data_IF_282249035326
#
_entry.id   IF_282249035326
#
_cell.length_a   1.000
_cell.length_b   1.000
_cell.length_c   1.000
_cell.angle_alpha   90.00
_cell.angle_beta   90.00
_cell.angle_gamma   90.00
#
_symmetry.space_group_name_H-M   'P 1'
#
loop_
_entity.id
_entity.type
_entity.pdbx_description
1 polymer ?
#
# COMPACT_ATOMS: atom_id res chain seq x y z
N UNK A 1 4.56 0.62 9.58
CA UNK A 1 4.39 1.00 8.04
C UNK A 1 3.18 2.52 8.44
N UNK A 2 3.98 3.17 7.33
CA UNK A 2 3.00 4.49 7.62
C UNK A 2 1.92 4.22 6.81
N UNK A 3 0.88 5.41 7.04
CA UNK A 3 -0.56 4.88 5.93
C UNK A 3 -1.24 5.98 6.76
N UNK A 4 -2.35 6.01 5.92
CA UNK A 4 -3.26 7.19 6.07
C UNK A 4 -4.99 6.71 5.58
N UNK A 5 -5.39 7.02 6.82
CA UNK A 5 -6.89 6.41 6.65
C UNK A 5 -7.88 6.73 5.43
N UNK A 6 -8.30 5.97 4.95
CA UNK A 6 -9.14 6.44 3.38
C UNK A 6 -10.08 7.25 4.12
N UNK A 7 -10.51 8.42 3.27
CA UNK A 7 -11.19 9.50 3.04
C UNK A 7 -12.39 9.19 2.71
N UNK A 8 -12.39 8.30 1.52
CA UNK A 8 -13.67 7.57 0.77
C UNK A 8 -14.41 6.37 0.87
N UNK A 9 -15.55 6.57 0.80
CA UNK A 9 -16.33 5.19 0.87
C UNK A 9 -15.79 3.77 -0.03
N UNK A 10 -15.09 2.81 0.30
CA UNK A 10 -14.35 1.43 -0.62
C UNK A 10 -15.22 0.74 -0.83
N UNK A 11 -15.14 0.55 -2.30
CA UNK A 11 -16.66 -0.52 -2.49
C UNK A 11 -15.51 -1.99 -3.16
N UNK A 12 -15.57 -2.78 -2.63
CA UNK A 12 -15.08 -4.35 -3.26
C UNK A 12 -15.90 -4.80 -4.41
N UNK A 13 -15.21 -4.69 -5.49
CA UNK A 13 -16.53 -5.66 -6.63
C UNK A 13 -16.04 -6.65 -7.22
N UNK A 14 -17.07 -7.65 -7.98
CA UNK A 14 -16.45 -8.74 -8.68
C UNK A 14 -16.18 -8.10 -9.86
N UNK A 15 -15.47 -9.15 -10.95
CA UNK A 15 -14.92 -8.68 -12.12
C UNK A 15 -16.16 -8.28 -13.05
N UNK A 16 -17.15 -8.36 -12.89
CA UNK A 16 -18.30 -7.76 -13.62
C UNK A 16 -18.87 -6.03 -13.01
N UNK A 17 -18.22 -6.00 -11.88
CA UNK A 17 -18.22 -4.37 -11.36
C UNK A 17 -19.26 -4.18 -10.86
N UNK A 18 -19.74 -5.32 -10.19
CA UNK A 18 -20.84 -5.40 -8.93
C UNK A 18 -20.12 -5.52 -7.48
N UNK A 19 -20.75 -4.61 -6.73
CA UNK A 19 -20.50 -4.26 -5.47
C UNK A 19 -20.59 -5.62 -4.29
N UNK A 20 -19.50 -6.22 -4.28
CA UNK A 20 -19.57 -7.39 -3.31
C UNK A 20 -19.50 -6.65 -1.98
N UNK A 21 -18.83 -6.71 -1.57
CA UNK A 21 -18.60 -5.61 -0.38
C UNK A 21 -18.27 -4.15 0.11
N UNK A 22 -18.56 -3.23 1.07
CA UNK A 22 -18.41 -2.38 1.18
C UNK A 22 -17.68 -2.08 2.79
N UNK A 23 -16.05 -2.29 2.91
CA UNK A 23 -15.73 -2.35 4.36
C UNK A 23 -16.06 -1.25 4.92
N UNK A 24 -16.16 -1.23 6.22
CA UNK A 24 -15.88 -0.18 7.18
C UNK A 24 -14.51 0.54 7.00
N UNK A 25 -15.12 2.05 6.65
CA UNK A 25 -13.83 2.98 6.32
C UNK A 25 -13.11 3.24 7.20
N UNK A 26 -13.28 3.06 8.57
CA UNK A 26 -12.48 3.44 10.05
C UNK A 26 -11.41 2.48 9.83
N UNK A 27 -11.29 1.05 9.15
CA UNK A 27 -10.49 0.24 8.68
C UNK A 27 -10.11 -0.10 7.66
N UNK A 28 -10.18 0.63 7.08
CA UNK A 28 -9.21 1.21 5.50
C UNK A 28 -8.12 2.13 5.18
N UNK A 29 -7.17 1.78 4.97
CA UNK A 29 -5.82 2.09 5.23
C UNK A 29 -5.53 2.28 4.06
N UNK A 30 -4.81 3.69 3.72
CA UNK A 30 -4.19 3.50 1.74
C UNK A 30 -2.25 3.56 2.47
N UNK A 31 -1.78 2.49 2.21
CA UNK A 31 -0.50 2.70 2.43
C UNK A 31 0.38 3.83 1.61
N UNK A 32 1.56 4.14 2.21
CA UNK A 32 2.10 5.07 1.69
C UNK A 32 3.60 4.58 1.93
N UNK A 33 4.92 5.09 1.07
CA UNK A 33 6.07 5.21 0.90
C UNK A 33 6.39 6.20 2.16
N UNK A 34 7.80 6.05 3.09
CA UNK A 34 8.78 4.73 2.46
C UNK A 34 7.84 3.34 3.07
N UNK A 35 8.13 2.09 3.03
CA UNK A 35 8.08 0.87 3.79
C UNK A 35 9.09 0.67 4.19
N UNK A 36 9.25 0.48 5.78
CA UNK A 36 10.32 0.12 6.48
C UNK A 36 10.27 -1.59 7.00
N UNK A 37 11.31 -2.32 7.14
CA UNK A 37 11.71 -3.64 7.54
C UNK A 37 12.73 -4.04 7.99
N UNK A 38 12.88 -4.72 8.94
CA UNK A 38 14.17 -5.98 9.47
C UNK A 38 14.22 -6.16 7.77
N UNK A 39 16.14 -6.48 7.97
CA UNK A 39 16.46 -7.27 6.91
C UNK A 39 16.30 -8.30 6.74
N UNK A 40 16.29 -9.23 7.79
CA UNK A 40 16.50 -10.46 7.54
C UNK A 40 15.18 -10.73 7.25
N UNK A 41 13.65 -10.01 7.93
CA UNK A 41 12.55 -10.63 7.61
C UNK A 41 12.48 -10.44 6.15
N UNK A 42 12.63 -9.34 5.62
CA UNK A 42 12.20 -8.85 4.16
C UNK A 42 13.08 -9.60 3.24
N UNK A 43 14.01 -10.24 3.34
CA UNK A 43 14.91 -10.94 2.70
C UNK A 43 14.63 -12.25 2.58
N UNK A 44 13.96 -12.94 3.60
CA UNK A 44 13.79 -14.14 3.21
C UNK A 44 11.94 -14.28 3.07
N UNK A 45 11.48 -13.26 3.15
CA UNK A 45 10.28 -13.01 2.34
C UNK A 45 9.98 -13.24 1.16
N UNK A 46 10.91 -12.42 0.68
CA UNK A 46 11.19 -12.00 -1.10
C UNK A 46 11.79 -13.89 -1.86
N UNK A 47 12.85 -13.93 -0.48
CA UNK A 47 13.72 -15.05 -1.40
C UNK A 47 12.15 -16.76 -1.68
N UNK A 48 10.82 -16.19 -0.85
CA UNK A 48 10.19 -17.56 -0.71
C UNK A 48 9.06 -17.11 -2.09
N UNK A 49 9.33 -15.72 -2.11
CA UNK A 49 8.45 -15.00 -3.33
C UNK A 49 8.68 -15.84 -4.54
N UNK A 50 10.58 -15.96 -4.85
CA UNK A 50 11.00 -15.89 -5.98
C UNK A 50 10.43 -17.71 -6.36
N UNK A 51 10.88 -18.54 -4.96
CA UNK A 51 10.66 -19.61 -4.75
C UNK A 51 9.16 -20.37 -5.17
N UNK A 52 8.58 -19.59 -5.02
CA UNK A 52 6.98 -19.92 -5.06
C UNK A 52 6.34 -18.86 -5.86
N UNK A 53 6.92 -18.08 -7.37
CA UNK A 53 6.18 -17.34 -7.77
C UNK A 53 4.99 -17.96 -8.91
N UNK A 54 5.52 -19.22 -9.32
CA UNK A 54 4.39 -20.12 -10.45
C UNK A 54 3.17 -20.12 -9.01
N UNK A 55 3.34 -20.76 -7.87
CA UNK A 55 2.28 -20.93 -7.38
C UNK A 55 1.79 -19.72 -6.55
N UNK A 56 2.09 -18.49 -6.60
CA UNK A 56 1.86 -17.48 -6.18
C UNK A 56 0.54 -16.83 -7.86
N UNK A 57 0.98 -17.17 -8.50
CA UNK A 57 0.41 -16.86 -9.84
C UNK A 57 -0.94 -17.65 -10.30
N UNK A 58 -0.62 -19.17 -9.72
CA UNK A 58 -1.33 -20.14 -10.17
C UNK A 58 -2.58 -19.67 -8.93
N UNK A 59 -2.37 -19.09 -8.20
CA UNK A 59 -3.64 -18.62 -6.91
C UNK A 59 -3.95 -17.72 -7.56
N UNK A 60 -3.82 -16.30 -8.13
CA UNK A 60 -4.51 -15.49 -8.72
C UNK A 60 -3.90 -14.08 -7.74
N UNK A 61 -2.74 -14.87 -6.88
CA UNK A 61 -2.41 -12.97 -5.63
C UNK A 61 -1.51 -12.49 -6.77
N UNK A 62 -2.10 -11.17 -6.79
CA UNK A 62 -1.34 -10.21 -6.84
C UNK A 62 -0.18 -9.47 -5.83
N UNK A 63 0.72 -9.39 -6.00
CA UNK A 63 1.89 -9.14 -4.79
C UNK A 63 1.96 -7.23 -5.52
N UNK A 64 1.10 -6.33 -4.60
CA UNK A 64 1.67 -4.59 -4.65
C UNK A 64 2.41 -3.96 -4.01
N UNK A 65 2.65 -4.57 -2.71
CA UNK A 65 3.90 -3.88 -2.19
C UNK A 65 4.67 -4.59 -1.31
N UNK A 66 5.53 -4.44 -0.71
CA UNK A 66 6.53 -4.67 0.00
C UNK A 66 5.64 -5.48 1.31
N UNK A 67 4.76 -5.23 1.67
CA UNK A 67 4.29 -5.22 2.90
C UNK A 67 3.65 -6.66 2.89
N UNK A 68 2.58 -6.45 1.56
CA UNK A 68 2.30 -7.89 1.25
C UNK A 68 2.65 -9.37 0.94
N UNK A 69 4.12 -8.82 0.68
CA UNK A 69 5.45 -9.99 0.37
C UNK A 69 5.59 -10.56 2.12
N UNK A 70 5.91 -9.71 2.77
CA UNK A 70 5.80 -9.74 4.17
C UNK A 70 4.45 -10.87 4.94
N UNK A 71 3.71 -10.07 4.76
CA UNK A 71 2.45 -11.10 5.01
C UNK A 71 2.10 -12.07 4.55
N UNK A 72 1.95 -12.76 3.62
CA UNK A 72 2.15 -13.55 2.43
C UNK A 72 3.09 -14.50 2.72
N UNK A 73 4.23 -14.08 3.08
CA UNK A 73 5.65 -15.35 3.32
C UNK A 73 5.96 -15.31 4.66
N UNK A 74 5.43 -14.47 5.87
CA UNK A 74 6.26 -14.38 6.83
C UNK A 74 5.33 -14.95 8.14
N UNK A 75 4.01 -14.42 7.91
CA UNK A 75 3.09 -14.48 9.20
C UNK A 75 3.29 -13.31 10.15
N UNK A 76 4.05 -12.77 9.57
CA UNK A 76 4.38 -11.68 10.66
C UNK A 76 3.15 -10.02 10.35
N UNK A 77 2.88 -9.74 11.47
CA UNK A 77 1.65 -8.52 11.37
C UNK A 77 2.36 -7.48 11.04
N UNK A 78 2.03 -6.62 9.74
CA UNK A 78 2.08 -5.36 9.65
C UNK A 78 1.43 -4.02 10.69
N UNK A 79 2.01 -3.42 11.86
CA UNK A 79 1.45 -2.72 12.25
C UNK A 79 1.62 -1.35 11.40
N UNK A 80 0.13 -0.36 11.13
CA UNK A 80 0.24 0.50 10.42
C UNK A 80 -0.04 1.80 11.46
N UNK A 81 0.90 3.06 11.18
CA UNK A 81 0.58 4.27 11.79
C UNK A 81 0.56 5.64 10.92
N UNK A 82 0.07 6.56 11.65
CA UNK A 82 -0.58 7.48 10.92
C UNK A 82 0.99 7.67 9.99
N UNK A 83 0.54 8.21 9.25
CA UNK A 83 1.48 9.51 8.35
C UNK A 83 0.73 10.47 8.30
N UNK A 84 1.11 11.41 6.98
CA UNK A 84 0.36 12.47 6.35
C UNK A 84 -0.58 12.43 5.17
N UNK A 85 -1.81 12.98 5.22
CA UNK A 85 -2.16 13.13 3.58
C UNK A 85 -1.39 13.83 2.64
N UNK A 86 -0.67 15.01 3.09
CA UNK A 86 0.60 15.70 1.56
C UNK A 86 2.20 14.56 1.68
N UNK A 87 2.00 13.49 2.09
CA UNK A 87 3.04 12.21 1.80
C UNK A 87 2.57 11.45 0.56
N UNK A 88 2.67 12.20 -0.90
CA UNK A 88 1.92 11.73 -1.86
C UNK A 88 3.32 11.15 -2.73
N UNK A 89 3.09 10.21 -3.52
CA UNK A 89 4.07 9.59 -4.57
C UNK A 89 3.92 10.03 -6.17
N UNK A 90 5.44 11.15 -6.62
CA UNK A 90 4.71 11.75 -7.37
C UNK A 90 5.22 10.35 -8.89
N UNK A 91 4.26 10.23 -9.31
CA UNK A 91 4.27 9.56 -10.29
C UNK A 91 3.48 9.47 -11.96
N UNK A 92 2.59 10.86 -11.63
CA UNK A 92 1.83 11.46 -12.59
C UNK A 92 2.13 12.96 -12.84
N UNK A 93 2.10 13.39 -13.89
CA UNK A 93 1.84 15.16 -14.57
C UNK A 93 1.45 15.83 -13.60
N UNK A 94 0.00 15.43 -12.87
CA UNK A 94 -0.44 15.87 -11.76
C UNK A 94 -0.25 15.54 -10.29
N UNK A 95 0.48 15.00 -9.95
CA UNK A 95 1.16 14.91 -8.94
C UNK A 95 2.14 15.28 -8.90
N UNK A 96 2.72 15.71 -9.86
CA UNK A 96 4.01 16.99 -9.59
C UNK A 96 3.42 18.26 -9.09
N UNK A 97 2.07 18.15 -10.01
CA UNK A 97 0.98 20.04 -9.88
C UNK A 97 1.13 20.22 -8.35
N UNK A 98 0.26 18.90 -7.89
CA UNK A 98 0.13 18.92 -6.53
C UNK A 98 1.15 19.06 -5.37
N UNK A 99 2.33 18.24 -5.56
CA UNK A 99 3.56 18.97 -5.42
C UNK A 99 3.87 20.13 -5.03
N UNK A 100 3.85 21.14 -6.04
CA UNK A 100 3.95 22.29 -6.56
C UNK A 100 3.18 22.88 -5.60
N UNK A 101 2.24 22.87 -5.67
CA UNK A 101 1.17 23.65 -4.92
C UNK A 101 1.30 23.49 -3.12
N UNK A 102 1.21 22.43 -2.45
CA UNK A 102 1.89 21.89 -1.20
C UNK A 102 2.85 22.38 -0.73
N UNK A 103 4.09 23.05 -1.80
CA UNK A 103 5.44 23.94 -1.47
C UNK A 103 4.99 25.29 -1.56
N UNK A 104 4.86 25.70 -2.28
CA UNK A 104 4.18 27.14 -2.81
C UNK A 104 3.17 27.44 -1.22
N UNK A 105 2.45 26.47 -0.87
CA UNK A 105 1.82 26.74 0.39
C UNK A 105 2.62 26.58 1.80
N UNK A 106 3.38 26.02 1.92
CA UNK A 106 4.09 25.24 2.81
C UNK A 106 5.95 25.62 2.51
N UNK A 107 6.36 25.80 1.46
CA UNK A 107 7.73 26.05 1.13
C UNK A 107 8.62 26.96 1.07
N UNK A 108 7.63 28.17 2.02
CA UNK A 108 8.24 29.71 2.25
C UNK A 108 8.96 30.08 3.04
N UNK A 109 10.14 29.21 3.64
CA UNK A 109 10.68 29.20 4.53
C UNK A 109 11.77 30.03 4.45
#
# INVERSE_FOLDING_TARGET
>A
MTAVRSKDTVKIADENGYVVSTPNRSFVWNMQTPQSFDFTLVYEAYRKLIQEEENVKAKGIVITDDAMVVETFTGVGVKLIEGSYENIKITTPEDLAYAEGLLGTKGEV
#
